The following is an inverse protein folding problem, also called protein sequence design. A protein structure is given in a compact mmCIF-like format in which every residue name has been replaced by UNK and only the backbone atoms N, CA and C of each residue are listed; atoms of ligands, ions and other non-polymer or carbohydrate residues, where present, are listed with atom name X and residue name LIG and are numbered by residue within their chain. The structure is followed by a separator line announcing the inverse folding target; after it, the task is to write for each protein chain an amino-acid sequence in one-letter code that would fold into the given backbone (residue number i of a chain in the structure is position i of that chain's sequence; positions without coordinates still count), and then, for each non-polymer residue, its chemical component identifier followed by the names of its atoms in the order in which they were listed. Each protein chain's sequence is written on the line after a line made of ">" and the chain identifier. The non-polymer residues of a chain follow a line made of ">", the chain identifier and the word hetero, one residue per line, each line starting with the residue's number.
data_IF_602107581941
#
_entry.id   IF_602107581941
#
_cell.length_a   1.000
_cell.length_b   1.000
_cell.length_c   1.000
_cell.angle_alpha   90.00
_cell.angle_beta   90.00
_cell.angle_gamma   90.00
#
_symmetry.space_group_name_H-M   'P 1'
#
loop_
_entity.id
_entity.type
_entity.pdbx_description
1 polymer ?
#
# COMPACT_ATOMS: atom_id res chain seq x y z
N UNK A 1 28.92 -34.60 5.67
CA UNK A 1 29.86 -34.14 7.14
C UNK A 1 31.23 -33.61 6.32
N UNK A 2 30.82 -31.61 6.94
CA UNK A 2 32.03 -31.12 6.74
C UNK A 2 31.51 -29.49 8.40
N UNK A 3 32.35 -30.33 9.15
CA UNK A 3 32.37 -28.55 10.12
C UNK A 3 33.20 -27.72 10.01
N UNK A 4 32.99 -26.68 10.14
CA UNK A 4 33.87 -25.36 10.32
C UNK A 4 33.10 -24.48 11.09
N UNK A 5 33.68 -23.83 12.23
CA UNK A 5 33.42 -23.34 13.49
C UNK A 5 34.42 -21.63 12.95
N UNK A 6 33.47 -20.96 14.08
CA UNK A 6 34.55 -19.58 13.62
C UNK A 6 33.72 -18.52 13.60
N UNK A 7 33.74 -17.56 14.26
CA UNK A 7 33.39 -16.88 15.94
C UNK A 7 32.75 -15.50 15.67
N UNK A 8 32.17 -14.94 16.47
CA UNK A 8 31.52 -13.42 16.50
C UNK A 8 32.98 -12.01 16.63
N UNK A 9 32.64 -11.22 15.71
CA UNK A 9 33.31 -10.07 16.35
C UNK A 9 32.39 -8.79 17.36
N UNK A 10 32.11 -8.85 17.90
CA UNK A 10 31.75 -7.80 19.14
C UNK A 10 32.22 -6.60 18.76
N UNK A 11 31.41 -5.20 18.56
CA UNK A 11 32.27 -4.04 18.33
C UNK A 11 30.81 -3.18 19.38
N UNK A 12 32.02 -2.56 20.39
CA UNK A 12 30.81 -1.91 21.62
C UNK A 12 31.10 -0.50 21.45
N UNK A 13 29.82 0.02 21.74
CA UNK A 13 29.42 1.49 22.05
C UNK A 13 30.53 2.58 22.24
N UNK A 14 29.33 3.87 21.66
CA UNK A 14 29.87 5.09 22.90
C UNK A 14 28.38 5.88 23.23
N UNK A 15 28.26 6.70 24.34
CA UNK A 15 27.35 7.27 24.85
C UNK A 15 27.96 8.41 24.71
N UNK A 16 27.21 9.32 24.35
CA UNK A 16 27.37 11.11 24.61
C UNK A 16 26.00 11.73 25.12
N UNK A 17 25.54 11.66 26.17
CA UNK A 17 24.66 12.73 26.90
C UNK A 17 25.18 14.02 27.01
N UNK A 18 24.42 14.86 26.50
CA UNK A 18 24.04 16.48 26.62
C UNK A 18 22.84 17.00 27.18
N UNK A 19 22.69 17.29 27.92
CA UNK A 19 21.74 18.82 28.59
C UNK A 19 22.38 19.91 29.17
N UNK A 20 21.46 20.91 28.03
CA UNK A 20 21.69 22.18 28.79
C UNK A 20 20.38 23.10 29.27
N UNK A 21 20.16 23.31 30.16
CA UNK A 21 19.51 23.98 31.14
C UNK A 21 19.87 25.86 30.83
N UNK A 22 17.97 26.58 30.90
CA UNK A 22 18.74 27.88 31.58
C UNK A 22 18.76 29.13 30.92
N UNK A 23 18.53 30.34 31.07
CA UNK A 23 17.58 30.71 31.91
C UNK A 23 17.25 32.42 31.16
N UNK A 24 15.77 32.69 32.19
CA UNK A 24 14.81 33.67 31.70
C UNK A 24 15.36 34.67 31.21
N UNK A 25 14.99 36.26 31.01
CA UNK A 25 14.57 37.28 31.33
C UNK A 25 12.97 38.11 30.65
N UNK A 26 13.00 38.98 31.45
CA UNK A 26 11.40 39.24 32.14
C UNK A 26 10.43 40.62 31.14
N UNK A 27 9.35 40.58 31.34
CA UNK A 27 8.55 41.18 31.16
C UNK A 27 8.64 42.98 31.01
N UNK A 28 8.06 43.53 30.10
CA UNK A 28 7.74 44.88 29.82
C UNK A 28 5.90 44.85 29.32
N UNK A 29 5.42 45.07 30.34
CA UNK A 29 3.76 45.72 29.99
C UNK A 29 3.17 46.10 29.06
N UNK A 30 1.94 45.77 28.77
CA UNK A 30 0.57 47.10 28.38
C UNK A 30 -0.84 46.09 28.00
N UNK A 31 -1.85 46.10 29.03
CA UNK A 31 -3.10 45.76 29.16
C UNK A 31 -3.62 46.56 27.87
N UNK A 32 -4.25 45.63 26.70
CA UNK A 32 -5.43 46.23 26.61
C UNK A 32 -5.94 45.14 26.14
N UNK A 33 -7.49 44.93 26.53
CA UNK A 33 -9.04 43.95 26.46
C UNK A 33 -9.03 44.14 24.53
N UNK A 34 -8.64 43.02 24.32
CA UNK A 34 -9.35 42.58 23.10
C UNK A 34 -9.65 40.96 22.61
N UNK A 35 -11.02 40.66 23.03
CA UNK A 35 -11.70 39.52 23.00
C UNK A 35 -11.24 38.88 21.46
N UNK A 36 -10.30 38.49 21.12
CA UNK A 36 -9.64 37.81 19.74
C UNK A 36 -10.32 37.13 19.81
N UNK A 37 -11.73 36.42 19.70
CA UNK A 37 -11.73 34.81 19.20
C UNK A 37 -11.01 34.42 17.62
N UNK A 38 -10.29 33.88 17.76
CA UNK A 38 -9.45 33.13 16.20
C UNK A 38 -10.73 33.17 15.69
N UNK A 39 -10.50 34.02 14.25
CA UNK A 39 -11.80 33.29 13.30
C UNK A 39 -11.90 31.97 13.44
N UNK A 40 -12.77 31.33 13.55
CA UNK A 40 -13.29 29.80 12.87
C UNK A 40 -13.08 29.54 11.75
N UNK A 41 -12.18 29.29 11.04
CA UNK A 41 -11.62 28.78 9.85
C UNK A 41 -12.49 27.96 9.56
N UNK A 42 -13.74 28.07 8.48
CA UNK A 42 -14.31 26.82 7.83
C UNK A 42 -13.02 26.26 7.41
N UNK A 43 -12.40 24.85 7.66
CA UNK A 43 -11.86 24.01 7.34
C UNK A 43 -13.17 23.65 6.01
N UNK A 44 -12.69 24.34 4.82
CA UNK A 44 -13.40 23.58 3.48
C UNK A 44 -12.69 22.44 3.51
N UNK A 45 -13.48 21.11 4.07
CA UNK A 45 -13.21 19.87 3.85
C UNK A 45 -12.81 19.56 2.70
N UNK A 46 -11.66 20.07 2.04
CA UNK A 46 -11.90 19.25 0.06
C UNK A 46 -11.97 18.32 0.20
N UNK A 47 -12.90 17.91 -0.50
CA UNK A 47 -13.44 16.87 -0.91
C UNK A 47 -12.35 15.77 -1.54
N UNK A 48 -11.98 14.93 -0.78
CA UNK A 48 -10.49 14.01 -1.19
C UNK A 48 -11.11 13.50 -2.73
N UNK A 49 -10.13 14.05 -3.82
CA UNK A 49 -11.10 13.39 -5.15
C UNK A 49 -11.23 12.09 -4.96
N UNK A 50 -11.86 11.30 -5.90
CA UNK A 50 -12.31 9.80 -5.73
C UNK A 50 -10.88 9.23 -6.83
N UNK A 51 -10.48 8.29 -6.17
CA UNK A 51 -9.52 7.44 -6.61
C UNK A 51 -9.69 6.77 -7.95
N UNK A 52 -9.62 6.72 -8.89
CA UNK A 52 -9.78 6.36 -10.83
C UNK A 52 -9.20 5.21 -11.10
N UNK A 53 -9.47 4.09 -12.19
CA UNK A 53 -8.90 3.01 -12.42
C UNK A 53 -7.58 2.72 -12.51
N UNK A 54 -7.08 3.91 -13.35
CA UNK A 54 -5.96 4.48 -14.06
C UNK A 54 -4.71 4.66 -13.08
N UNK A 55 -5.02 4.70 -11.58
CA UNK A 55 -4.91 5.90 -10.42
C UNK A 55 -3.81 3.90 -9.98
N UNK A 56 -4.40 2.71 -10.06
CA UNK A 56 -3.62 1.56 -9.73
C UNK A 56 -3.12 0.70 -10.95
N UNK A 57 -2.22 -0.08 -10.56
CA UNK A 57 -1.36 -1.18 -10.84
C UNK A 57 -1.59 -2.51 -9.98
N UNK A 58 -1.74 -3.45 -11.21
CA UNK A 58 -1.59 -4.83 -10.44
C UNK A 58 -0.62 -5.88 -10.95
N UNK A 59 -0.03 -6.17 -10.51
CA UNK A 59 0.81 -7.24 -10.86
C UNK A 59 0.44 -8.81 -10.95
N UNK A 60 0.62 -9.39 -11.20
CA UNK A 60 0.40 -10.87 -11.18
C UNK A 60 1.93 -11.31 -11.20
N UNK A 61 1.81 -12.11 -10.42
CA UNK A 61 3.10 -13.25 -9.69
C UNK A 61 2.18 -14.63 -9.85
N UNK A 62 3.03 -15.51 -10.98
CA UNK A 62 2.62 -16.81 -10.62
C UNK A 62 3.33 -17.37 -10.13
N UNK A 63 2.99 -18.39 -8.87
CA UNK A 63 3.91 -19.13 -7.63
C UNK A 63 3.83 -20.73 -8.14
N UNK A 64 2.93 -20.89 -8.81
CA UNK A 64 2.99 -21.98 -9.60
C UNK A 64 2.41 -22.68 -10.72
N UNK A 65 2.84 -23.42 -11.25
CA UNK A 65 2.53 -23.70 -12.89
C UNK A 65 2.59 -25.33 -12.90
N UNK A 66 1.45 -26.16 -13.38
CA UNK A 66 1.59 -27.87 -13.34
C UNK A 66 0.91 -28.09 -14.52
N UNK A 67 1.36 -28.45 -15.86
CA UNK A 67 1.13 -28.76 -16.71
C UNK A 67 0.85 -30.26 -17.36
N UNK A 68 -0.29 -30.30 -17.84
CA UNK A 68 -0.89 -31.92 -18.48
C UNK A 68 -0.52 -32.26 -19.43
N UNK A 69 0.11 -32.21 -20.55
CA UNK A 69 0.52 -32.64 -21.79
C UNK A 69 -0.53 -31.20 -22.68
N UNK A 70 -1.74 -31.82 -23.51
CA UNK A 70 -2.18 -31.47 -24.68
C UNK A 70 -3.80 -30.97 -24.00
N UNK A 71 -3.29 -31.05 -22.37
CA UNK A 71 -4.85 -30.21 -21.48
C UNK A 71 -4.38 -28.84 -21.20
N UNK A 72 -3.52 -28.84 -21.23
CA UNK A 72 -3.01 -27.26 -20.63
C UNK A 72 -2.31 -27.55 -19.37
N UNK A 73 -2.35 -26.21 -18.35
CA UNK A 73 -1.69 -26.03 -17.50
C UNK A 73 -2.71 -25.49 -16.81
N UNK A 74 -2.30 -25.54 -15.21
CA UNK A 74 -3.14 -24.69 -13.94
C UNK A 74 -2.09 -23.82 -13.41
N UNK A 75 -2.53 -23.00 -13.15
CA UNK A 75 -1.45 -21.51 -12.68
C UNK A 75 -1.98 -21.02 -11.54
N UNK A 76 -1.56 -21.11 -10.33
CA UNK A 76 -1.24 -20.29 -9.04
C UNK A 76 -0.82 -19.11 -8.83
N UNK A 77 -1.40 -17.82 -8.56
CA UNK A 77 -1.09 -16.91 -8.55
C UNK A 77 -1.40 -16.21 -7.90
N UNK A 78 -0.90 -15.24 -7.38
CA UNK A 78 -1.23 -13.90 -6.03
C UNK A 78 -1.11 -12.30 -7.56
N UNK A 79 -1.93 -11.55 -6.90
CA UNK A 79 -1.69 -10.57 -6.86
C UNK A 79 -0.45 -9.51 -6.31
N UNK A 80 -0.04 -8.36 -6.91
CA UNK A 80 0.41 -7.34 -6.36
C UNK A 80 -0.05 -6.22 -6.46
N UNK A 81 -0.70 -5.44 -5.86
CA UNK A 81 -1.66 -4.47 -5.78
C UNK A 81 -0.44 -2.87 -5.66
N UNK A 82 -0.99 -2.06 -6.72
CA UNK A 82 0.23 -0.86 -6.49
C UNK A 82 -0.99 0.54 -6.29
N UNK A 83 -0.99 1.17 -5.50
CA UNK A 83 -1.43 2.77 -5.96
C UNK A 83 -0.67 3.76 -6.06
N UNK A 84 -1.10 4.45 -7.35
CA UNK A 84 0.16 5.04 -7.97
C UNK A 84 -0.33 6.63 -8.14
N UNK A 85 -1.71 6.61 -7.73
CA UNK A 85 -2.29 7.94 -7.84
C UNK A 85 -1.46 8.88 -6.94
N UNK A 86 -2.60 10.57 -7.46
CA UNK A 86 -1.27 11.61 -6.36
C UNK A 86 -1.83 12.20 -5.63
N UNK A 87 -3.16 11.97 -5.28
CA UNK A 87 -4.19 12.05 -4.31
C UNK A 87 -4.31 10.94 -2.94
N UNK A 88 -4.63 11.57 -1.70
CA UNK A 88 -4.79 10.63 -0.25
C UNK A 88 -6.00 9.61 -0.96
N UNK A 89 -5.63 8.35 -0.26
CA UNK A 89 -6.64 7.33 -0.62
C UNK A 89 -7.75 7.63 0.84
N UNK A 90 -9.74 7.54 0.29
CA UNK A 90 -10.31 7.35 1.21
C UNK A 90 -9.75 6.03 1.91
N UNK A 91 -10.23 6.31 3.45
CA UNK A 91 -10.74 5.26 4.47
C UNK A 91 -10.51 3.73 4.19
N UNK A 92 -11.50 3.67 3.00
CA UNK A 92 -11.43 2.32 2.51
C UNK A 92 -11.72 2.72 0.88
N UNK A 93 -11.41 1.81 0.14
CA UNK A 93 -11.36 1.53 -1.40
C UNK A 93 -11.50 -0.16 -1.48
N UNK A 94 -12.36 -0.15 -2.50
CA UNK A 94 -11.97 -1.02 -2.82
C UNK A 94 -12.06 -1.51 -4.52
N UNK A 95 -11.17 -2.14 -4.93
CA UNK A 95 -10.86 -2.24 -6.58
C UNK A 95 -11.26 -3.38 -7.07
N UNK A 96 -11.96 -3.33 -8.20
CA UNK A 96 -12.32 -4.87 -9.23
C UNK A 96 -11.08 -4.74 -10.26
N UNK A 97 -11.00 -6.00 -10.64
CA UNK A 97 -9.95 -5.78 -11.71
C UNK A 97 -10.40 -7.08 -12.46
N UNK A 98 -9.72 -7.56 -13.47
CA UNK A 98 -9.69 -8.60 -14.17
C UNK A 98 -8.15 -9.31 -14.91
N UNK A 99 -8.15 -10.28 -14.63
CA UNK A 99 -7.48 -11.39 -14.63
C UNK A 99 -7.43 -11.85 -16.14
N UNK A 100 -6.39 -11.58 -17.09
CA UNK A 100 -6.38 -12.07 -18.47
C UNK A 100 -5.23 -13.16 -18.83
N UNK A 101 -5.07 -13.71 -19.41
CA UNK A 101 -4.14 -14.82 -19.99
C UNK A 101 -4.56 -16.23 -20.05
N UNK A 102 -5.05 -16.57 -19.35
CA UNK A 102 -5.73 -18.01 -19.12
C UNK A 102 -6.74 -18.27 -20.35
N UNK A 103 -7.47 -20.02 -19.67
CA UNK A 103 -8.08 -20.05 -20.68
C UNK A 103 -9.94 -18.94 -20.83
N UNK A 104 -9.85 -18.66 -19.53
CA UNK A 104 -11.34 -17.60 -19.60
C UNK A 104 -10.79 -16.50 -18.09
N UNK A 105 -10.69 -15.05 -18.28
CA UNK A 105 -11.03 -14.07 -18.14
C UNK A 105 -11.37 -14.17 -16.35
N UNK A 106 -10.70 -13.88 -15.45
CA UNK A 106 -11.09 -13.80 -14.15
C UNK A 106 -11.24 -12.55 -13.60
N UNK A 107 -12.59 -12.63 -12.67
CA UNK A 107 -13.17 -10.85 -11.57
C UNK A 107 -12.11 -11.03 -10.50
N UNK A 108 -11.59 -10.28 -10.02
CA UNK A 108 -10.99 -10.17 -8.39
C UNK A 108 -11.72 -8.87 -8.37
N UNK A 109 -11.33 -8.79 -6.80
CA UNK A 109 -11.12 -7.88 -5.99
C UNK A 109 -9.82 -7.52 -4.90
N UNK A 110 -9.57 -6.23 -4.70
CA UNK A 110 -9.01 -5.82 -3.51
C UNK A 110 -9.84 -4.88 -2.78
N UNK A 111 -9.31 -4.84 -1.53
CA UNK A 111 -9.64 -3.53 -0.87
C UNK A 111 -8.13 -2.89 0.14
N UNK A 112 -8.32 -1.60 -0.04
CA UNK A 112 -6.92 -0.60 0.16
C UNK A 112 -7.23 0.63 0.86
N UNK A 113 -6.61 0.43 2.17
CA UNK A 113 -6.76 1.49 3.27
C UNK A 113 -6.06 3.17 2.88
N UNK A 114 -6.72 4.07 3.76
CA UNK A 114 -5.68 5.31 3.26
C UNK A 114 -4.29 5.13 3.76
N UNK A 115 -3.84 4.18 4.27
CA UNK A 115 -2.37 4.11 4.30
C UNK A 115 -1.86 3.54 3.39
N UNK A 116 -2.65 2.69 2.36
CA UNK A 116 -2.12 2.46 0.94
C UNK A 116 -1.84 1.00 1.33
N UNK A 117 -2.43 0.25 2.64
CA UNK A 117 -2.47 -0.57 2.64
C UNK A 117 -3.69 -2.00 1.89
N UNK A 118 -2.91 -2.77 1.12
CA UNK A 118 -4.32 -4.00 0.49
C UNK A 118 -4.38 -5.04 1.28
N UNK A 119 -5.47 -5.75 1.03
CA UNK A 119 -6.05 -6.55 1.62
C UNK A 119 -7.18 -7.74 0.53
N UNK A 120 -6.53 -8.64 0.66
CA UNK A 120 -6.79 -9.59 -0.52
C UNK A 120 -6.62 -11.34 -0.49
N UNK A 121 -7.25 -11.72 -1.28
CA UNK A 121 -6.93 -13.43 -1.23
C UNK A 121 -5.61 -13.81 -1.78
N UNK A 122 -4.65 -14.02 -0.95
CA UNK A 122 -3.33 -14.64 -1.72
C UNK A 122 -2.73 -15.36 -2.54
N UNK A 123 -3.72 -16.44 -2.85
CA UNK A 123 -3.57 -17.89 -3.43
C UNK A 123 -5.18 -17.71 -4.62
N UNK A 124 -4.92 -17.27 -5.65
CA UNK A 124 -6.35 -17.91 -6.84
C UNK A 124 -5.24 -18.66 -7.74
N UNK A 125 -6.38 -19.08 -8.48
CA UNK A 125 -6.12 -20.52 -9.39
C UNK A 125 -7.01 -19.78 -11.24
N UNK A 126 -5.92 -19.97 -12.21
CA UNK A 126 -6.69 -20.04 -13.47
C UNK A 126 -5.70 -21.17 -14.44
N UNK A 127 -6.80 -21.76 -15.14
CA UNK A 127 -6.41 -22.62 -15.97
C UNK A 127 -5.90 -21.57 -17.78
N UNK A 128 -4.78 -22.29 -18.13
CA UNK A 128 -4.32 -21.63 -19.43
C UNK A 128 -3.63 -22.34 -20.40
N UNK A 129 -3.59 -22.02 -21.63
CA UNK A 129 -1.87 -22.45 -22.21
C UNK A 129 -0.63 -22.55 -21.56
N UNK A 130 0.32 -23.64 -22.15
CA UNK A 130 1.52 -23.49 -20.93
C UNK A 130 2.19 -22.31 -21.70
N UNK A 131 2.99 -21.39 -20.61
CA UNK A 131 3.70 -20.26 -21.10
C UNK A 131 2.36 -18.76 -21.08
N UNK A 132 1.09 -19.38 -20.62
CA UNK A 132 0.46 -18.25 -20.82
C UNK A 132 0.83 -16.72 -20.05
N UNK A 133 0.83 -15.94 -20.34
CA UNK A 133 1.03 -14.43 -19.61
C UNK A 133 -0.14 -14.18 -19.17
N UNK A 134 -0.35 -13.74 -17.64
CA UNK A 134 -1.08 -13.61 -16.87
C UNK A 134 -0.98 -12.00 -16.63
N UNK A 135 -2.42 -11.29 -16.82
CA UNK A 135 -2.43 -9.88 -16.36
C UNK A 135 -3.74 -9.32 -16.41
N UNK A 136 -3.51 -8.77 -15.37
CA UNK A 136 -4.85 -8.20 -14.53
C UNK A 136 -4.88 -6.06 -15.01
N UNK A 137 -6.16 -6.43 -15.34
CA UNK A 137 -6.49 -4.50 -15.84
C UNK A 137 -7.47 -4.73 -14.47
N UNK A 138 -7.06 -3.07 -14.00
CA UNK A 138 -8.30 -2.62 -13.51
C UNK A 138 -9.15 -1.92 -13.88
N UNK A 139 -10.78 -2.23 -13.37
CA UNK A 139 -12.05 -2.24 -14.32
C UNK A 139 -12.94 -1.00 -13.64
N UNK A 140 -13.15 -1.43 -12.19
CA UNK A 140 -13.78 -0.07 -11.39
C UNK A 140 -13.22 0.11 -10.16
N UNK A 141 -13.32 0.88 -9.81
CA UNK A 141 -13.41 1.32 -8.27
C UNK A 141 -14.18 2.47 -7.46
N UNK A 142 -14.13 1.60 -6.51
CA UNK A 142 -15.81 1.89 -5.19
C UNK A 142 -14.86 2.54 -4.02
N UNK A 143 -15.11 4.06 -4.18
CA UNK A 143 -14.84 4.61 -2.70
C UNK A 143 -15.56 4.08 -1.62
N UNK A 144 -14.94 3.93 -0.89
CA UNK A 144 -15.86 3.39 0.73
C UNK A 144 -15.95 4.78 1.98
N UNK A 145 -17.07 4.88 2.27
CA UNK A 145 -16.90 6.05 3.31
C UNK A 145 -16.11 5.94 4.80
#
# INVERSE_FOLDING_TARGET
>A
MIRQLIAPLAVASALCAGCTPQVSTDSRGASILGNSQPPVGTTSTAKVAAPRPIDFRIGVLVTEQKCFGSAGCNYRYTIEPHYTGTGPLPAKTTVVFKVTGGDQPQIGNFSIDSSGTATFDRETRISGPEGADLQAVVTQVIGGR
#
